data_IF_184137332400
#
_entry.id   IF_184137332400
#
_cell.length_a   1.000
_cell.length_b   1.000
_cell.length_c   1.000
_cell.angle_alpha   90.00
_cell.angle_beta   90.00
_cell.angle_gamma   90.00
#
_symmetry.space_group_name_H-M   'P 1'
#
loop_
_entity.id
_entity.type
_entity.pdbx_description
1 polymer ?
#
# COMPACT_ATOMS: atom_id res chain seq x y z
N UNK A 1 -25.46 29.69 48.59
CA UNK A 1 -24.72 29.41 47.19
C UNK A 1 -23.87 27.14 47.34
N UNK A 2 -24.82 26.59 46.38
CA UNK A 2 -24.26 25.30 46.78
C UNK A 2 -23.00 25.04 46.43
N UNK A 3 -22.09 24.31 47.02
CA UNK A 3 -21.00 24.35 46.20
C UNK A 3 -21.02 23.09 45.51
N UNK A 4 -20.79 23.69 43.89
CA UNK A 4 -20.90 22.85 42.86
C UNK A 4 -19.71 22.00 42.59
N UNK A 5 -18.56 21.86 42.80
CA UNK A 5 -17.62 21.30 42.94
C UNK A 5 -17.56 20.34 42.50
N UNK A 6 -18.29 19.10 42.91
CA UNK A 6 -18.27 17.52 42.81
C UNK A 6 -18.78 17.68 41.39
N UNK A 7 -19.96 18.48 40.78
CA UNK A 7 -20.42 18.20 39.53
C UNK A 7 -19.62 18.53 38.68
N UNK A 8 -19.02 19.54 38.46
CA UNK A 8 -17.75 19.56 37.92
C UNK A 8 -16.41 18.63 37.91
N UNK A 9 -16.00 17.86 38.70
CA UNK A 9 -14.90 17.17 39.01
C UNK A 9 -15.48 15.99 38.06
N UNK A 10 -16.73 15.67 38.63
CA UNK A 10 -17.16 14.56 38.15
C UNK A 10 -17.88 14.42 36.08
N UNK A 11 -17.53 15.85 35.69
CA UNK A 11 -17.35 16.36 34.18
C UNK A 11 -15.67 16.33 33.68
N UNK A 12 -15.33 16.60 34.34
CA UNK A 12 -13.50 16.54 34.27
C UNK A 12 -13.22 15.10 34.13
N UNK A 13 -13.66 14.04 34.90
CA UNK A 13 -13.06 12.71 34.57
C UNK A 13 -13.94 12.20 33.71
N UNK A 14 -15.40 12.44 33.15
CA UNK A 14 -15.65 11.90 32.09
C UNK A 14 -15.04 12.01 31.05
N UNK A 15 -14.64 13.45 30.54
CA UNK A 15 -13.80 14.01 29.39
C UNK A 15 -12.74 13.57 29.63
N UNK A 16 -11.71 13.08 30.69
CA UNK A 16 -10.39 12.52 31.08
C UNK A 16 -10.61 11.15 29.73
N UNK A 17 -11.48 10.17 30.54
CA UNK A 17 -12.13 9.16 29.92
C UNK A 17 -12.11 8.91 28.55
N UNK A 18 -12.87 9.49 28.31
CA UNK A 18 -13.28 9.89 26.74
C UNK A 18 -12.29 10.08 25.53
N UNK A 19 -11.15 11.53 26.66
CA UNK A 19 -9.78 11.51 25.76
C UNK A 19 -9.09 10.57 25.30
N UNK A 20 -9.13 9.47 26.45
CA UNK A 20 -8.15 8.42 27.04
C UNK A 20 -8.76 7.23 25.67
N UNK A 21 -10.07 7.35 25.92
CA UNK A 21 -10.50 6.35 24.49
C UNK A 21 -10.34 5.94 23.06
N UNK A 22 -9.98 7.87 22.77
CA UNK A 22 -9.85 8.37 21.92
C UNK A 22 -8.46 8.33 21.54
N UNK A 23 -7.57 8.46 22.35
CA UNK A 23 -5.83 8.47 21.97
C UNK A 23 -5.74 6.78 21.82
N UNK A 24 -6.21 6.13 23.08
CA UNK A 24 -5.53 4.52 22.39
C UNK A 24 -5.81 4.00 20.91
N UNK A 25 -6.87 4.73 19.87
CA UNK A 25 -7.10 4.21 19.02
C UNK A 25 -6.29 5.05 17.71
N UNK A 26 -5.55 6.08 17.78
CA UNK A 26 -4.84 7.00 17.55
C UNK A 26 -3.08 6.72 17.62
N UNK A 27 -3.05 5.60 18.36
CA UNK A 27 -1.97 5.03 19.05
C UNK A 27 -1.54 3.49 18.97
N UNK A 28 -2.49 2.93 18.13
CA UNK A 28 -2.48 1.75 17.80
C UNK A 28 -1.52 1.42 16.54
N UNK A 29 0.12 1.24 16.64
CA UNK A 29 0.61 1.06 15.84
C UNK A 29 0.13 -0.43 15.39
N UNK A 30 0.32 -0.27 13.49
CA UNK A 30 0.67 -1.24 13.29
C UNK A 30 1.12 -2.98 13.20
N UNK A 31 0.69 -3.95 13.96
CA UNK A 31 1.31 -5.39 13.92
C UNK A 31 2.20 -5.35 12.42
N UNK A 32 3.59 -4.88 13.08
CA UNK A 32 4.19 -4.96 11.65
C UNK A 32 5.11 -6.68 11.70
N UNK A 33 4.40 -7.49 12.98
CA UNK A 33 5.55 -8.61 13.07
C UNK A 33 5.51 -9.81 11.82
N UNK A 34 4.18 -9.68 10.78
CA UNK A 34 4.35 -10.55 9.46
C UNK A 34 4.19 -9.65 8.28
N UNK A 35 4.48 -8.56 8.42
CA UNK A 35 4.99 -7.60 7.49
C UNK A 35 5.19 -8.02 6.40
N UNK A 36 6.92 -8.27 6.26
CA UNK A 36 7.60 -8.84 5.42
C UNK A 36 8.08 -10.34 5.73
N UNK A 37 8.10 -10.86 4.34
CA UNK A 37 8.62 -12.25 4.84
C UNK A 37 10.51 -12.10 4.26
N UNK A 38 10.85 -12.95 5.31
CA UNK A 38 12.84 -12.54 5.33
C UNK A 38 13.08 -13.06 4.07
N UNK A 39 12.42 -14.24 3.38
CA UNK A 39 12.76 -15.16 2.08
C UNK A 39 11.57 -15.31 1.37
N UNK A 40 11.70 -15.83 -0.01
CA UNK A 40 10.72 -15.86 -0.97
C UNK A 40 10.93 -17.31 -0.90
N UNK A 41 10.24 -18.91 -0.27
CA UNK A 41 10.34 -19.82 0.09
C UNK A 41 9.53 -20.96 -1.14
N UNK A 42 8.72 -20.35 -1.89
CA UNK A 42 7.61 -20.75 -2.85
C UNK A 42 8.50 -20.89 -4.09
N UNK A 43 7.86 -21.56 -4.92
CA UNK A 43 8.00 -21.48 -6.57
C UNK A 43 7.57 -20.95 -7.00
N UNK A 44 6.75 -20.02 -6.84
CA UNK A 44 5.88 -19.54 -6.97
C UNK A 44 6.57 -18.11 -8.05
N UNK A 45 7.49 -18.21 -9.28
CA UNK A 45 7.67 -17.02 -9.98
C UNK A 45 7.03 -16.52 -11.12
N UNK A 46 5.70 -16.18 -10.49
CA UNK A 46 4.76 -15.18 -12.15
C UNK A 46 6.29 -14.76 -13.17
N UNK A 47 6.05 -14.82 -13.90
CA UNK A 47 6.67 -14.02 -15.10
C UNK A 47 7.46 -14.64 -16.31
N UNK A 48 8.11 -13.83 -16.79
CA UNK A 48 9.17 -14.33 -17.81
C UNK A 48 10.39 -14.84 -17.22
N UNK A 49 11.27 -15.79 -17.52
CA UNK A 49 12.48 -16.22 -16.75
C UNK A 49 13.55 -15.43 -17.59
N UNK A 50 14.72 -15.72 -16.72
CA UNK A 50 15.68 -14.58 -17.29
C UNK A 50 16.48 -15.62 -18.67
N UNK A 51 16.64 -14.63 -19.58
CA UNK A 51 16.98 -15.22 -21.07
C UNK A 51 15.40 -15.52 -22.07
N UNK A 52 14.30 -15.26 -21.64
CA UNK A 52 13.37 -15.25 -22.55
C UNK A 52 13.00 -14.09 -23.15
N UNK A 53 12.46 -14.36 -24.10
CA UNK A 53 12.01 -13.17 -25.34
C UNK A 53 10.66 -12.70 -24.33
N UNK A 54 11.04 -11.22 -24.53
CA UNK A 54 9.58 -10.36 -24.00
C UNK A 54 8.39 -10.81 -25.47
N UNK A 55 7.63 -10.98 -24.82
CA UNK A 55 6.28 -11.56 -25.65
C UNK A 55 5.54 -10.24 -26.46
N UNK A 56 5.27 -9.96 -27.57
CA UNK A 56 4.47 -9.07 -28.42
C UNK A 56 3.64 -8.53 -27.87
N UNK A 57 3.38 -7.23 -27.88
CA UNK A 57 2.39 -6.51 -27.43
C UNK A 57 1.53 -5.86 -28.41
N UNK A 58 0.61 -5.57 -27.62
CA UNK A 58 -0.13 -4.12 -28.77
C UNK A 58 -0.96 -3.06 -27.94
N UNK A 59 -0.46 -2.26 -28.38
CA UNK A 59 -0.61 -0.93 -27.70
C UNK A 59 -0.72 0.28 -28.52
N UNK A 60 -0.97 1.28 -28.20
CA UNK A 60 -1.38 2.67 -28.77
C UNK A 60 -0.22 3.76 -28.00
N UNK A 61 0.89 3.95 -28.69
CA UNK A 61 2.10 5.11 -28.37
C UNK A 61 2.07 6.13 -29.33
N UNK A 62 1.77 7.13 -28.99
CA UNK A 62 1.21 8.96 -29.59
C UNK A 62 0.80 8.49 -30.99
N UNK A 63 -0.13 7.55 -30.99
CA UNK A 63 -1.28 7.69 -31.82
C UNK A 63 -0.78 6.04 -32.92
N UNK A 64 0.43 5.47 -32.96
CA UNK A 64 1.02 4.72 -33.49
C UNK A 64 0.56 3.53 -32.79
N UNK A 65 0.47 2.63 -33.34
CA UNK A 65 -0.03 0.47 -32.76
C UNK A 65 1.54 0.20 -33.11
N UNK A 66 1.78 0.23 -31.88
CA UNK A 66 3.18 -0.34 -31.33
C UNK A 66 3.02 -2.04 -30.93
N UNK A 67 3.99 -3.09 -31.64
CA UNK A 67 3.94 -4.30 -31.24
C UNK A 67 5.08 -4.87 -30.70
N UNK A 68 5.89 -3.73 -29.70
CA UNK A 68 7.43 -4.27 -29.36
C UNK A 68 7.35 -3.44 -28.23
N UNK A 69 8.32 -4.05 -27.38
CA UNK A 69 9.07 -2.98 -26.46
C UNK A 69 10.43 -2.02 -27.03
N UNK A 70 11.06 -3.20 -27.92
CA UNK A 70 12.16 -2.99 -28.54
C UNK A 70 12.77 -1.65 -28.12
N UNK A 71 11.68 -0.83 -29.05
CA UNK A 71 11.97 0.51 -29.42
C UNK A 71 12.11 1.42 -28.08
N UNK A 72 11.92 0.66 -27.09
CA UNK A 72 11.76 2.05 -25.89
C UNK A 72 13.21 1.36 -25.10
N UNK A 73 14.02 0.87 -25.08
CA UNK A 73 15.34 0.28 -24.65
C UNK A 73 15.93 0.75 -24.85
N UNK A 74 16.90 1.19 -23.58
CA UNK A 74 18.26 1.91 -23.64
C UNK A 74 19.59 1.02 -23.35
N UNK A 75 20.66 1.61 -23.14
CA UNK A 75 21.72 1.13 -23.05
C UNK A 75 21.52 -0.07 -21.38
N UNK A 76 20.88 0.14 -20.51
CA UNK A 76 20.10 -0.69 -19.53
C UNK A 76 19.21 -1.40 -19.49
N UNK A 77 18.89 -1.60 -20.65
CA UNK A 77 17.43 -2.26 -21.16
C UNK A 77 16.18 -1.38 -20.79
N UNK A 78 14.95 -1.54 -20.14
CA UNK A 78 13.21 -1.14 -20.08
C UNK A 78 13.27 -2.04 -19.07
N UNK A 79 12.06 -1.32 -18.10
CA UNK A 79 11.19 -1.84 -17.49
C UNK A 79 9.80 -1.52 -17.54
N UNK A 80 9.03 -2.63 -17.75
CA UNK A 80 7.95 -2.85 -18.44
C UNK A 80 7.10 -2.75 -16.92
N UNK A 81 5.81 -2.20 -16.75
CA UNK A 81 4.93 -2.03 -15.77
C UNK A 81 3.51 -1.88 -16.33
N UNK A 82 2.70 -3.22 -16.63
CA UNK A 82 1.69 -3.13 -16.84
C UNK A 82 0.59 -3.40 -15.34
N UNK A 83 -0.23 -1.68 -15.58
CA UNK A 83 -1.41 -2.22 -13.97
C UNK A 83 -2.73 -2.22 -14.85
N UNK A 84 -3.24 -3.28 -14.74
CA UNK A 84 -4.70 -3.55 -14.67
C UNK A 84 -5.25 -3.04 -12.98
N UNK A 85 -6.01 -2.00 -13.67
CA UNK A 85 -7.35 -1.46 -12.86
C UNK A 85 -8.22 -3.22 -12.56
N UNK A 86 -8.39 -3.91 -11.45
CA UNK A 86 -9.14 -4.57 -11.03
C UNK A 86 -10.48 -3.92 -10.31
N UNK A 87 -11.34 -3.55 -11.12
CA UNK A 87 -12.56 -2.62 -10.78
C UNK A 87 -12.79 -3.90 -9.65
N UNK A 88 -13.21 -3.92 -8.13
CA UNK A 88 -13.21 -4.08 -6.97
C UNK A 88 -14.19 -4.30 -6.42
#
# INVERSE_FOLDING_TARGET
MKNNWRSLAAGMALLAVLAQAWSTQLMAQPNLDEMFIAEDTDGFDPGLAIGDQFPPIRALYEGEEIASIEGFMGERGAIFIANRSADW
#
